data_IF_109973871413
#
_entry.id   IF_109973871413
#
_cell.length_a   1.000
_cell.length_b   1.000
_cell.length_c   1.000
_cell.angle_alpha   90.00
_cell.angle_beta   90.00
_cell.angle_gamma   90.00
#
_symmetry.space_group_name_H-M   'P 1'
#
loop_
_entity.id
_entity.type
_entity.pdbx_description
1 polymer ?
#
# COMPACT_ATOMS: atom_id res chain seq x y z
N UNK A 1 22.69 12.42 3.47
CA UNK A 1 21.97 12.62 4.66
C UNK A 1 22.32 10.70 4.94
N UNK A 2 22.23 11.17 6.59
CA UNK A 2 22.20 9.63 7.29
C UNK A 2 20.93 9.58 7.98
N UNK A 3 20.50 8.68 7.37
CA UNK A 3 18.97 7.92 8.08
C UNK A 3 19.21 7.28 9.28
N UNK A 4 18.74 7.47 10.58
CA UNK A 4 19.12 7.23 12.07
C UNK A 4 17.74 6.55 12.40
N UNK A 5 16.63 7.12 11.81
CA UNK A 5 15.21 6.57 12.17
C UNK A 5 14.27 5.94 11.18
N UNK A 6 13.42 5.56 11.65
CA UNK A 6 12.55 4.60 10.86
C UNK A 6 11.67 5.96 10.46
N UNK A 7 10.95 5.57 8.79
CA UNK A 7 10.65 6.70 8.55
C UNK A 7 10.57 7.65 7.37
N UNK A 8 12.17 7.93 7.48
CA UNK A 8 12.84 8.90 6.87
C UNK A 8 13.37 8.67 5.55
N UNK A 9 12.74 7.64 5.03
CA UNK A 9 13.22 7.61 3.36
C UNK A 9 11.80 8.28 2.54
N UNK A 10 12.05 8.90 1.55
CA UNK A 10 11.58 10.18 1.03
C UNK A 10 11.30 8.84 -0.99
N UNK A 11 9.97 8.40 -0.57
CA UNK A 11 9.56 7.63 -1.55
C UNK A 11 8.12 8.26 -2.01
N UNK A 12 7.82 8.53 -3.48
CA UNK A 12 6.57 9.41 -3.77
C UNK A 12 5.47 7.82 -4.03
N UNK A 13 4.46 8.21 -4.04
CA UNK A 13 3.76 7.51 -4.06
C UNK A 13 3.39 6.40 -6.04
N UNK A 14 3.78 7.42 -6.60
CA UNK A 14 3.77 7.02 -7.95
C UNK A 14 4.88 6.12 -8.42
N UNK A 15 6.38 6.08 -7.74
CA UNK A 15 7.60 5.61 -7.81
C UNK A 15 6.97 3.86 -6.95
N UNK A 16 6.03 4.25 -5.89
CA UNK A 16 6.02 3.15 -5.25
C UNK A 16 5.48 1.57 -5.77
N UNK A 17 4.37 2.34 -6.73
CA UNK A 17 3.24 2.25 -7.40
C UNK A 17 4.23 1.31 -8.64
N UNK A 18 4.81 1.70 -9.20
CA UNK A 18 5.99 1.37 -10.24
C UNK A 18 6.82 0.35 -9.77
N UNK A 19 7.17 0.24 -9.01
CA UNK A 19 8.03 -0.60 -7.87
C UNK A 19 7.30 -1.85 -7.88
N UNK A 20 6.15 -1.83 -7.06
CA UNK A 20 5.05 -2.97 -7.07
C UNK A 20 4.68 -3.62 -8.59
N UNK A 21 4.70 -2.69 -9.31
CA UNK A 21 3.78 -3.14 -10.71
C UNK A 21 5.25 -4.21 -11.41
N UNK A 22 6.11 -4.20 -11.19
CA UNK A 22 7.76 -4.69 -11.61
C UNK A 22 8.33 -6.13 -10.92
N UNK A 23 7.75 -5.81 -9.05
CA UNK A 23 8.22 -6.95 -8.31
C UNK A 23 8.19 -8.18 -8.77
N UNK A 24 6.64 -8.63 -9.34
CA UNK A 24 6.84 -10.36 -9.47
C UNK A 24 7.85 -10.46 -10.94
N UNK A 25 8.08 -9.52 -11.49
CA UNK A 25 9.36 -9.84 -12.59
C UNK A 25 11.01 -9.82 -11.92
N UNK A 26 10.89 -9.48 -10.77
CA UNK A 26 12.43 -9.31 -10.45
C UNK A 26 12.32 -11.23 -9.69
N UNK A 27 13.81 -11.33 -10.49
CA UNK A 27 13.93 -12.68 -10.07
C UNK A 27 15.03 -12.85 -8.59
N UNK A 28 14.11 -13.52 -7.62
CA UNK A 28 13.88 -13.56 -6.62
C UNK A 28 13.25 -13.08 -5.46
N UNK A 29 12.09 -12.65 -6.35
CA UNK A 29 10.94 -11.75 -4.99
C UNK A 29 10.36 -12.78 -4.34
N UNK A 30 9.97 -14.17 -5.15
CA UNK A 30 8.88 -14.91 -4.30
C UNK A 30 9.01 -15.15 -2.93
N UNK A 31 9.81 -14.83 -1.89
CA UNK A 31 10.14 -14.76 -0.75
C UNK A 31 9.05 -13.64 -0.11
N UNK A 32 9.76 -12.55 -1.20
CA UNK A 32 8.82 -11.21 -0.51
C UNK A 32 7.45 -11.28 -0.94
N UNK A 33 6.92 -11.99 -2.11
CA UNK A 33 5.78 -11.99 -2.62
C UNK A 33 4.70 -12.73 -1.36
N UNK A 34 5.51 -13.94 -1.09
CA UNK A 34 4.88 -14.72 -0.52
C UNK A 34 4.57 -13.78 1.06
N UNK A 35 5.27 -13.39 1.67
CA UNK A 35 4.97 -13.07 2.71
C UNK A 35 4.22 -11.45 2.89
N UNK A 36 3.80 -10.86 1.51
CA UNK A 36 3.34 -10.07 1.23
C UNK A 36 1.89 -10.15 1.46
N UNK A 37 1.60 -11.66 0.81
CA UNK A 37 0.02 -12.19 1.23
C UNK A 37 -0.35 -12.81 2.33
N UNK A 38 0.48 -12.87 3.29
CA UNK A 38 0.40 -12.84 4.57
C UNK A 38 0.97 -12.29 6.27
N UNK A 39 0.30 -11.33 5.83
CA UNK A 39 0.63 -9.87 6.66
C UNK A 39 -0.19 -9.98 8.10
N UNK A 40 0.72 -9.63 8.89
CA UNK A 40 -0.26 -9.47 10.02
C UNK A 40 -1.40 -9.13 10.12
N UNK A 41 -2.65 -9.71 10.58
CA UNK A 41 -3.72 -9.40 11.37
C UNK A 41 -4.42 -8.03 11.39
N UNK A 42 -2.99 -7.76 12.07
CA UNK A 42 -3.60 -5.54 12.71
C UNK A 42 -3.35 -4.90 11.26
N UNK A 43 -2.76 -5.67 10.42
CA UNK A 43 -2.65 -5.05 9.44
C UNK A 43 -3.66 -4.64 8.42
N UNK A 44 -5.11 -5.55 8.81
CA UNK A 44 -5.96 -5.99 8.01
C UNK A 44 -6.85 -4.84 7.43
N UNK A 45 -6.70 -3.60 6.77
CA UNK A 45 -7.22 -3.16 6.18
C UNK A 45 -6.60 -1.98 5.06
N UNK A 46 -7.41 -1.24 4.70
CA UNK A 46 -6.88 -0.55 3.26
C UNK A 46 -7.27 -1.72 1.84
N UNK A 47 -6.07 -1.71 1.14
CA UNK A 47 -6.35 -2.58 0.06
C UNK A 47 -5.80 -4.06 0.63
N UNK A 48 -5.67 -4.06 1.99
CA UNK A 48 -5.14 -5.45 2.33
C UNK A 48 -6.63 -6.26 2.06
N UNK A 49 -7.71 -5.34 2.84
CA UNK A 49 -9.14 -6.11 2.74
C UNK A 49 -9.54 -6.67 1.54
N UNK A 50 -9.13 -6.49 0.42
CA UNK A 50 -9.34 -7.00 -0.71
C UNK A 50 -8.85 -8.91 -0.80
N UNK A 51 -9.27 -9.84 -1.54
CA UNK A 51 -9.06 -11.00 -1.59
C UNK A 51 -7.83 -10.98 -2.47
N UNK A 52 -6.64 -12.02 -1.86
CA UNK A 52 -5.37 -12.11 -2.54
C UNK A 52 -4.28 -11.62 -2.91
N UNK A 53 -4.92 -9.59 -1.92
CA UNK A 53 -4.36 -8.61 -2.06
C UNK A 53 -2.43 -8.82 -1.72
N UNK A 54 -1.58 -8.67 -2.06
CA UNK A 54 -0.41 -8.36 -1.83
C UNK A 54 0.05 -7.36 -1.28
N UNK A 55 0.49 -6.95 -0.26
CA UNK A 55 0.93 -5.73 0.73
C UNK A 55 1.88 -5.73 1.61
N UNK A 56 2.37 -4.43 1.25
CA UNK A 56 3.68 -4.18 2.32
C UNK A 56 2.97 -2.53 2.45
N UNK A 57 2.92 -2.44 4.15
CA UNK A 57 2.38 -0.72 5.15
C UNK A 57 3.48 -0.53 5.57
N UNK A 58 3.13 0.71 6.00
CA UNK A 58 4.35 1.82 6.50
C UNK A 58 3.28 2.42 7.13
N UNK A 59 4.05 3.27 8.71
CA UNK A 59 2.80 4.08 9.32
C UNK A 59 4.08 5.00 10.15
N UNK A 60 3.58 5.67 10.45
CA UNK A 60 4.43 6.85 11.66
C UNK A 60 4.28 8.35 11.60
N UNK A 61 4.31 8.64 12.53
CA UNK A 61 4.35 10.06 12.86
C UNK A 61 4.96 11.18 11.74
N UNK A 62 4.40 12.01 11.42
CA UNK A 62 4.93 12.78 10.49
C UNK A 62 5.79 14.21 11.37
N UNK A 63 6.68 14.97 10.52
CA UNK A 63 7.52 16.00 11.87
C UNK A 63 6.25 17.47 12.05
N UNK A 64 5.22 17.48 10.94
CA UNK A 64 3.93 18.41 11.22
C UNK A 64 2.65 17.63 12.24
N UNK A 65 2.97 16.90 12.75
CA UNK A 65 2.86 16.35 13.87
C UNK A 65 0.92 15.64 13.38
N UNK A 66 0.91 14.95 12.63
CA UNK A 66 0.07 14.51 11.75
C UNK A 66 0.48 13.05 12.26
N UNK A 67 -0.29 11.90 11.52
CA UNK A 67 0.06 10.50 11.42
C UNK A 67 -0.25 10.01 10.07
N UNK A 68 0.98 9.50 9.34
CA UNK A 68 1.03 8.84 8.08
C UNK A 68 0.67 7.14 7.79
N UNK A 69 0.45 6.54 7.25
CA UNK A 69 0.05 5.23 7.13
C UNK A 69 -0.32 5.47 5.27
N UNK A 70 0.67 4.35 5.26
CA UNK A 70 1.45 3.89 3.35
C UNK A 70 0.28 2.73 3.37
N UNK A 71 0.64 2.35 2.30
CA UNK A 71 0.55 0.53 1.27
C UNK A 71 0.96 1.10 -0.19
N UNK A 72 1.49 0.08 -0.42
CA UNK A 72 1.75 -0.31 -1.72
C UNK A 72 0.98 -1.94 -1.70
N UNK A 73 0.54 -2.28 -3.04
CA UNK A 73 -0.17 -3.17 -3.05
C UNK A 73 -0.38 -3.77 -4.68
N UNK A 74 -0.14 -5.04 -4.63
CA UNK A 74 -0.74 -5.80 -6.16
C UNK A 74 -2.04 -6.54 -5.69
N UNK A 75 -3.44 -5.91 -5.99
CA UNK A 75 -4.55 -6.71 -6.06
C UNK A 75 -5.27 -6.41 -7.38
N UNK A 76 -6.62 -6.93 -7.19
CA UNK A 76 -7.46 -7.56 -8.28
C UNK A 76 -8.61 -6.17 -8.38
N UNK A 77 -8.22 -5.99 -9.56
CA UNK A 77 -9.07 -4.71 -10.00
C UNK A 77 -9.68 -4.72 -11.42
N UNK A 78 -11.34 -5.08 -11.45
CA UNK A 78 -11.71 -5.01 -12.67
C UNK A 78 -11.30 -6.68 -13.75
N UNK A 79 -10.98 -7.27 -12.68
CA UNK A 79 -10.56 -8.86 -13.24
C UNK A 79 -9.24 -9.04 -13.67
N UNK A 80 -8.51 -7.83 -13.47
CA UNK A 80 -6.63 -8.19 -13.93
C UNK A 80 -6.02 -7.47 -12.30
N UNK A 81 -4.31 -8.09 -12.50
CA UNK A 81 -4.04 -7.23 -11.34
C UNK A 81 -3.46 -5.67 -11.45
N UNK A 82 -3.44 -5.08 -10.78
CA UNK A 82 -3.07 -3.92 -10.41
C UNK A 82 -2.22 -3.11 -9.43
N UNK A 83 -1.20 -2.78 -9.58
CA UNK A 83 -0.23 -2.25 -8.84
C UNK A 83 -0.81 -0.76 -8.01
N UNK A 84 -0.91 -0.44 -6.75
CA UNK A 84 -1.56 0.31 -6.25
C UNK A 84 -0.85 1.02 -5.03
N UNK A 85 -0.63 2.37 -4.86
CA UNK A 85 0.08 2.92 -3.96
C UNK A 85 -0.77 4.23 -2.97
N UNK A 86 -1.00 3.70 -2.10
CA UNK A 86 -1.38 4.77 -1.28
C UNK A 86 -1.20 5.76 -0.14
N UNK A 87 -0.96 6.73 0.16
CA UNK A 87 -0.92 7.52 1.76
C UNK A 87 -2.11 8.09 2.26
N UNK A 88 -2.32 8.10 3.44
CA UNK A 88 -3.49 8.88 4.09
C UNK A 88 -2.48 9.56 5.19
N UNK A 89 -2.78 10.93 5.73
CA UNK A 89 -2.39 11.63 6.17
C UNK A 89 -3.68 12.29 8.02
N UNK A 90 -2.93 11.90 8.72
CA UNK A 90 -4.88 12.34 9.97
C UNK A 90 -3.94 13.44 10.69
N UNK A 91 -4.75 14.54 10.61
CA UNK A 91 -4.26 15.67 11.45
C UNK A 91 -4.79 15.26 12.82
N UNK A 92 -5.73 14.42 13.39
CA UNK A 92 -5.69 14.38 14.65
C UNK A 92 -4.41 13.81 15.28
N UNK A 93 -4.13 12.60 14.81
CA UNK A 93 -2.21 12.04 15.00
C UNK A 93 -2.46 10.49 15.13
N UNK A 94 -3.81 10.23 14.58
CA UNK A 94 -4.35 8.86 15.15
C UNK A 94 -4.42 7.58 13.89
N UNK A 95 -3.24 6.92 14.42
CA UNK A 95 -3.38 5.96 13.27
C UNK A 95 -4.68 4.79 13.02
N UNK A 96 -5.54 4.51 13.80
CA UNK A 96 -7.12 4.38 13.74
C UNK A 96 -7.85 5.50 12.19
N UNK A 97 -7.88 6.55 12.40
CA UNK A 97 -8.10 7.49 11.63
C UNK A 97 -7.51 7.23 10.18
N UNK A 98 -6.65 7.38 10.29
CA UNK A 98 -5.65 6.83 8.36
C UNK A 98 -6.04 5.62 8.04
N UNK A 99 -6.55 4.25 9.01
CA UNK A 99 -6.98 3.22 8.79
C UNK A 99 -8.03 3.20 7.90
N UNK A 100 -9.06 4.02 8.60
CA UNK A 100 -10.47 4.13 8.03
C UNK A 100 -10.80 4.66 6.39
N UNK A 101 -9.59 5.92 6.85
CA UNK A 101 -9.52 6.74 5.15
C UNK A 101 -9.16 5.69 4.12
N UNK A 102 -7.94 4.69 4.21
CA UNK A 102 -7.94 3.96 3.68
C UNK A 102 -8.37 2.93 2.57
N UNK A 103 -9.38 2.27 3.98
CA UNK A 103 -10.33 1.34 3.85
C UNK A 103 -11.45 1.87 3.10
N UNK A 104 -11.60 2.65 2.90
CA UNK A 104 -12.79 3.91 2.66
C UNK A 104 -12.25 3.93 0.88
N UNK A 105 -11.19 4.38 0.55
CA UNK A 105 -10.21 4.34 -0.65
C UNK A 105 -10.27 3.13 -1.52
N UNK A 106 -9.74 2.16 -0.61
CA UNK A 106 -10.03 1.00 -1.60
C UNK A 106 -10.80 0.01 -2.17
N UNK A 107 -12.17 0.58 -1.00
CA UNK A 107 -13.71 0.24 -1.38
C UNK A 107 -14.15 0.89 -2.49
N UNK A 108 -13.36 2.20 -2.86
CA UNK A 108 -13.67 3.08 -3.53
C UNK A 108 -13.18 2.55 -4.96
N UNK A 109 -11.77 1.97 -5.03
CA UNK A 109 -11.29 1.06 -6.03
C UNK A 109 -11.82 0.25 -6.43
N UNK A 110 -12.01 -0.32 -5.60
CA UNK A 110 -12.96 -2.01 -6.15
C UNK A 110 -13.99 -1.81 -6.68
N UNK A 111 -14.99 -0.59 -6.53
CA UNK A 111 -16.28 -0.77 -6.95
C UNK A 111 -16.31 0.55 -8.23
N UNK A 112 -15.19 1.04 -8.47
CA UNK A 112 -14.98 2.18 -9.61
C UNK A 112 -14.69 1.20 -10.75
N UNK A 113 -15.89 1.86 -12.05
CA UNK A 113 -16.10 1.14 -13.45
C UNK A 113 -14.52 1.86 -14.18
N UNK A 114 -13.93 1.75 -14.06
CA UNK A 114 -12.76 2.15 -14.28
C UNK A 114 -11.26 1.57 -14.67
N UNK A 115 -11.19 1.30 -16.26
CA UNK A 115 -9.95 0.57 -16.61
C UNK A 115 -8.84 0.83 -16.08
N UNK A 116 -7.77 -0.05 -15.12
CA UNK A 116 -6.97 0.56 -14.60
C UNK A 116 -5.81 -0.07 -14.96
N UNK A 117 -4.33 -0.04 -15.26
CA UNK A 117 -3.38 -0.58 -15.77
C UNK A 117 -3.37 -1.82 -15.28
N UNK A 118 -3.10 -2.81 -15.99
CA UNK A 118 -2.64 -4.17 -15.69
C UNK A 118 -1.12 -4.40 -14.99
N UNK A 119 -0.81 -4.86 -13.91
CA UNK A 119 0.51 -5.32 -13.70
C UNK A 119 0.96 -6.92 -13.85
N UNK A 120 1.58 -6.79 -15.09
CA UNK A 120 1.83 -8.09 -15.80
C UNK A 120 3.33 -8.59 -15.49
N UNK A 121 3.54 -10.05 -14.96
CA UNK A 121 4.35 -10.55 -15.69
C UNK A 121 4.55 -12.40 -15.30
#
# INVERSE_FOLDING_TARGET
>A
PEFTAFGQTMWSVGNQAKFMAGLRCVDGAQPIIDAMGTADPAQNYGLRTQPGALMKGGWGPNPAGSYDVRQMCIVRLGGHYVAVAMIASSPDGQYASTQAVLTSIAEDLAQANTQWPSSAC
#
